data_IF_714666130254
#
_entry.id   IF_714666130254
#
_cell.length_a   1.000
_cell.length_b   1.000
_cell.length_c   1.000
_cell.angle_alpha   90.00
_cell.angle_beta   90.00
_cell.angle_gamma   90.00
#
_symmetry.space_group_name_H-M   'P 1'
#
loop_
_entity.id
_entity.type
_entity.pdbx_description
1 polymer ?
#
# COMPACT_ATOMS: atom_id res chain seq x y z
N UNK A 1 -2.70 16.60 -8.00
CA UNK A 1 -1.05 16.18 -7.96
C UNK A 1 -1.36 15.07 -6.39
N UNK A 2 -0.53 13.66 -6.67
CA UNK A 2 -0.33 12.32 -5.88
C UNK A 2 0.24 12.28 -5.07
N UNK A 3 -0.33 12.50 -4.03
CA UNK A 3 0.81 12.67 -2.37
C UNK A 3 2.12 11.94 -2.12
N UNK A 4 2.21 10.80 -3.53
CA UNK A 4 3.80 10.12 -3.38
C UNK A 4 4.75 11.28 -3.99
N UNK A 5 3.97 12.12 -5.20
CA UNK A 5 5.16 13.50 -6.15
C UNK A 5 5.23 14.41 -4.97
N UNK A 6 4.32 14.58 -4.01
CA UNK A 6 4.25 15.44 -2.95
C UNK A 6 5.68 15.27 -2.35
N UNK A 7 5.73 14.49 -1.60
CA UNK A 7 7.06 13.84 -0.94
C UNK A 7 7.98 13.62 -1.26
N UNK A 8 7.98 13.34 -2.40
CA UNK A 8 8.91 13.71 -3.32
C UNK A 8 10.20 15.28 -3.67
N UNK A 9 9.21 16.17 -3.31
CA UNK A 9 9.23 17.64 -3.92
C UNK A 9 9.75 17.83 -2.36
N UNK A 10 8.82 17.51 -1.18
CA UNK A 10 9.14 17.90 0.21
C UNK A 10 10.54 17.44 0.43
N UNK A 11 11.49 16.09 0.14
CA UNK A 11 12.88 15.85 0.37
C UNK A 11 13.56 16.55 -0.20
N UNK A 12 13.05 16.76 -2.13
CA UNK A 12 14.13 17.40 -2.95
C UNK A 12 14.48 19.00 -2.36
N UNK A 13 13.78 19.87 -1.88
CA UNK A 13 13.58 20.81 -1.16
C UNK A 13 14.26 20.80 0.13
N UNK A 14 14.33 19.82 1.17
CA UNK A 14 15.12 19.83 2.52
C UNK A 14 17.03 19.31 1.71
N UNK A 15 16.94 18.63 0.55
CA UNK A 15 18.01 18.38 0.08
C UNK A 15 18.51 19.44 -0.37
N UNK A 16 18.06 20.20 -1.03
CA UNK A 16 18.63 21.61 -1.64
C UNK A 16 18.70 22.50 -0.92
N UNK A 17 18.34 22.92 0.00
CA UNK A 17 17.92 24.41 0.97
C UNK A 17 18.21 24.08 2.22
N UNK A 18 17.71 22.83 2.59
CA UNK A 18 18.40 22.72 4.37
C UNK A 18 17.42 23.20 5.56
N UNK A 19 16.23 23.01 4.48
CA UNK A 19 15.15 23.51 5.15
C UNK A 19 14.57 22.75 5.96
N UNK A 20 13.75 23.23 6.76
CA UNK A 20 12.77 22.01 8.07
C UNK A 20 11.98 21.35 7.32
N UNK A 21 11.32 20.11 7.54
CA UNK A 21 10.27 19.33 7.37
C UNK A 21 9.13 19.75 7.29
N UNK A 22 8.92 20.68 8.38
CA UNK A 22 7.69 21.60 8.69
C UNK A 22 7.15 23.04 7.23
N UNK A 23 8.67 23.29 6.94
CA UNK A 23 8.12 24.20 5.86
C UNK A 23 8.62 23.98 4.41
N UNK A 24 8.88 22.86 4.03
CA UNK A 24 9.27 22.09 3.00
C UNK A 24 7.57 21.51 2.69
N UNK A 25 7.24 20.97 4.42
CA UNK A 25 5.72 20.29 3.98
C UNK A 25 4.53 21.42 3.27
N UNK A 26 4.98 23.04 4.00
CA UNK A 26 4.10 23.92 4.09
C UNK A 26 3.57 24.38 2.61
N UNK A 27 5.54 24.54 1.81
CA UNK A 27 5.71 25.23 0.44
C UNK A 27 4.77 24.23 -0.22
N UNK A 28 4.87 23.07 -0.19
CA UNK A 28 4.39 21.49 -1.15
C UNK A 28 2.89 21.48 -0.91
N UNK A 29 2.25 22.01 -0.01
CA UNK A 29 0.71 22.11 0.58
C UNK A 29 0.37 20.35 1.32
N UNK A 30 1.77 19.55 1.84
CA UNK A 30 1.53 18.44 2.95
C UNK A 30 1.02 18.72 4.04
N UNK A 31 0.22 17.48 4.58
CA UNK A 31 0.53 17.71 6.00
C UNK A 31 1.93 16.82 6.77
N UNK A 32 2.34 17.11 7.56
CA UNK A 32 3.25 16.55 8.34
C UNK A 32 2.72 15.10 8.28
N UNK A 33 1.51 14.83 9.11
CA UNK A 33 1.14 13.28 9.29
C UNK A 33 1.46 12.20 7.37
N UNK A 34 0.78 12.95 6.57
CA UNK A 34 1.02 12.64 5.09
C UNK A 34 2.36 11.71 5.14
N UNK A 35 3.25 13.56 5.44
CA UNK A 35 4.99 13.10 4.91
C UNK A 35 5.40 11.38 5.60
N UNK A 36 4.91 11.97 6.81
CA UNK A 36 5.46 10.41 7.54
C UNK A 36 4.98 9.36 7.13
N UNK A 37 3.46 8.91 7.15
CA UNK A 37 2.87 8.01 6.46
C UNK A 37 3.43 6.84 5.30
N UNK A 38 3.88 6.16 6.07
CA UNK A 38 4.49 4.94 4.82
C UNK A 38 3.34 3.84 4.66
N UNK A 39 2.80 3.88 3.34
CA UNK A 39 1.56 2.71 3.13
C UNK A 39 2.97 1.48 3.65
N UNK A 40 1.46 0.53 4.17
CA UNK A 40 2.02 -0.70 4.84
C UNK A 40 1.41 -1.14 2.86
N UNK A 41 2.26 -1.54 2.22
CA UNK A 41 1.90 -2.80 1.09
C UNK A 41 1.72 -4.03 2.25
N UNK A 42 0.69 -5.17 2.23
CA UNK A 42 0.56 -6.13 2.18
C UNK A 42 1.46 -7.16 1.21
N UNK A 43 1.79 -7.81 1.77
CA UNK A 43 2.19 -9.00 0.96
C UNK A 43 1.20 -9.73 0.62
N UNK A 44 0.70 -9.71 -0.95
CA UNK A 44 -1.24 -10.46 -0.60
C UNK A 44 -0.36 -11.58 -2.16
N UNK A 45 1.03 -12.18 -1.91
CA UNK A 45 1.47 -13.04 -2.63
C UNK A 45 0.90 -14.70 -2.89
N UNK A 46 1.20 -14.17 -1.48
CA UNK A 46 0.30 -15.63 -0.86
C UNK A 46 -0.92 -16.24 -0.75
N UNK A 47 -1.76 -15.16 -0.71
CA UNK A 47 -2.99 -15.38 -1.02
C UNK A 47 -3.36 -15.14 -2.21
N UNK A 48 -2.88 -14.34 -3.62
CA UNK A 48 -2.83 -15.09 -4.31
C UNK A 48 -2.82 -16.38 -5.26
N UNK A 49 -1.84 -17.14 -4.50
CA UNK A 49 -0.88 -18.21 -5.11
C UNK A 49 -1.92 -19.31 -4.60
N UNK A 50 -2.45 -19.24 -3.38
CA UNK A 50 -3.64 -20.23 -2.81
C UNK A 50 -4.94 -19.86 -3.44
N UNK A 51 -5.20 -18.89 -3.81
CA UNK A 51 -6.60 -18.25 -4.70
C UNK A 51 -6.56 -19.33 -6.09
N UNK A 52 -5.52 -18.81 -6.76
CA UNK A 52 -5.07 -19.38 -8.01
C UNK A 52 -5.42 -20.92 -7.49
N UNK A 53 -4.56 -21.64 -6.59
CA UNK A 53 -4.61 -23.01 -6.67
C UNK A 53 -5.81 -23.74 -6.45
N UNK A 54 -6.88 -22.77 -5.81
CA UNK A 54 -8.20 -23.15 -5.08
C UNK A 54 -8.92 -23.13 -6.56
N UNK A 55 -9.08 -22.09 -7.65
CA UNK A 55 -9.85 -21.96 -8.37
C UNK A 55 -9.51 -22.60 -9.55
N UNK A 56 -8.37 -23.22 -9.44
CA UNK A 56 -7.56 -23.96 -10.91
C UNK A 56 -8.42 -25.81 -10.47
N UNK A 57 -8.57 -26.07 -9.25
CA UNK A 57 -9.18 -26.97 -8.77
C UNK A 57 -10.39 -27.21 -8.79
N UNK A 58 -10.88 -26.38 -8.46
CA UNK A 58 -12.61 -26.25 -8.20
C UNK A 58 -13.43 -25.44 -9.06
N UNK A 59 -13.12 -25.09 -10.45
CA UNK A 59 -13.56 -24.68 -11.67
C UNK A 59 -15.06 -23.82 -11.58
N UNK A 60 -15.85 -24.57 -11.02
CA UNK A 60 -17.53 -24.30 -10.80
C UNK A 60 -17.77 -23.33 -9.15
N UNK A 61 -16.80 -23.20 -8.58
CA UNK A 61 -16.52 -22.53 -7.43
C UNK A 61 -16.81 -20.98 -7.78
N UNK A 62 -17.73 -20.39 -7.40
CA UNK A 62 -17.78 -18.72 -7.00
C UNK A 62 -16.74 -18.13 -6.27
N UNK A 63 -16.56 -17.31 -6.02
CA UNK A 63 -15.76 -16.64 -4.70
C UNK A 63 -16.26 -16.58 -3.38
N UNK A 64 -17.47 -16.61 -3.05
CA UNK A 64 -17.84 -17.29 -1.79
C UNK A 64 -17.58 -18.35 -1.09
N UNK A 65 -17.33 -19.43 -1.96
CA UNK A 65 -16.52 -20.57 -1.89
C UNK A 65 -15.44 -20.84 -1.67
N UNK A 66 -14.16 -19.90 -2.59
CA UNK A 66 -12.76 -19.86 -2.24
C UNK A 66 -12.91 -18.73 -1.16
N UNK A 67 -13.12 -17.87 -1.07
CA UNK A 67 -12.93 -17.06 0.24
C UNK A 67 -12.67 -17.77 1.49
N UNK A 68 -14.38 -18.39 1.68
CA UNK A 68 -14.20 -19.42 3.28
C UNK A 68 -13.05 -20.60 3.21
N UNK A 69 -12.74 -21.04 1.48
CA UNK A 69 -11.96 -22.17 1.96
C UNK A 69 -10.95 -22.02 2.30
N UNK A 70 -10.20 -20.42 1.74
CA UNK A 70 -8.66 -19.59 2.07
C UNK A 70 -8.56 -19.20 3.21
N UNK A 71 -10.07 -18.72 4.50
CA UNK A 71 -10.17 -18.28 5.81
C UNK A 71 -9.98 -19.96 6.44
N UNK A 72 -10.74 -21.03 5.89
CA UNK A 72 -10.73 -22.33 6.46
C UNK A 72 -8.97 -22.70 6.53
N UNK A 73 -8.19 -22.31 5.71
CA UNK A 73 -6.96 -22.68 5.35
C UNK A 73 -5.97 -22.02 6.36
N UNK A 74 -6.32 -20.73 7.37
CA UNK A 74 -5.51 -20.45 8.15
C UNK A 74 -5.07 -18.85 7.73
N UNK A 75 -5.77 -18.29 5.98
CA UNK A 75 -4.97 -16.88 5.90
C UNK A 75 -6.23 -16.07 6.49
N UNK A 76 -5.54 -15.44 6.76
CA UNK A 76 -6.46 -13.79 7.28
C UNK A 76 -6.71 -13.03 6.35
#
# INVERSE_FOLDING_TARGET
>A
MPTQARKAWAVQLQESHSVTIAMSCAIVGLSRCAYYYQPKLADDSVIMSVLSAITDKHLRWGFPKCFNRIRKLGYK
#
